data_IF_301318073559
#
_entry.id   IF_301318073559
#
_cell.length_a   1.000
_cell.length_b   1.000
_cell.length_c   1.000
_cell.angle_alpha   90.00
_cell.angle_beta   90.00
_cell.angle_gamma   90.00
#
_symmetry.space_group_name_H-M   'P 1'
#
loop_
_entity.id
_entity.type
_entity.pdbx_description
1 polymer ?
#
# COMPACT_ATOMS: atom_id res chain seq x y z
N UNK A 1 5.97 -10.48 -14.89
CA UNK A 1 6.21 -11.44 -14.78
C UNK A 1 7.77 -11.69 -15.26
N UNK A 2 8.04 -12.28 -13.57
CA UNK A 2 9.80 -13.22 -14.18
C UNK A 2 9.71 -14.18 -15.05
N UNK A 3 8.83 -15.27 -14.81
CA UNK A 3 8.54 -16.52 -15.94
C UNK A 3 7.03 -16.82 -15.51
N UNK A 4 7.03 -17.79 -16.96
CA UNK A 4 5.64 -18.74 -16.79
C UNK A 4 5.07 -19.43 -15.45
N UNK A 5 6.26 -19.97 -14.55
CA UNK A 5 6.03 -20.39 -13.38
C UNK A 5 5.44 -19.32 -12.60
N UNK A 6 5.55 -18.60 -12.47
CA UNK A 6 4.82 -17.44 -11.90
C UNK A 6 3.33 -17.01 -11.90
N UNK A 7 3.25 -17.22 -13.34
CA UNK A 7 1.89 -17.16 -14.05
C UNK A 7 0.98 -18.10 -13.96
N UNK A 8 1.55 -19.38 -13.72
CA UNK A 8 0.85 -20.98 -12.84
C UNK A 8 0.64 -20.53 -11.47
N UNK A 9 1.72 -20.30 -10.78
CA UNK A 9 1.34 -20.03 -9.64
C UNK A 9 0.70 -19.00 -9.05
N UNK A 10 0.20 -17.87 -9.96
CA UNK A 10 -0.59 -16.38 -9.18
C UNK A 10 -1.94 -17.30 -9.82
N UNK A 11 -2.31 -18.27 -10.47
CA UNK A 11 -3.81 -18.40 -10.60
C UNK A 11 -4.60 -18.97 -9.53
N UNK A 12 -3.81 -19.27 -8.53
CA UNK A 12 -4.25 -20.74 -7.44
C UNK A 12 -3.76 -19.67 -5.91
N UNK A 13 -3.30 -18.46 -6.31
CA UNK A 13 -3.44 -17.29 -5.02
C UNK A 13 -5.39 -16.78 -4.24
N UNK A 14 -5.58 -17.13 -3.13
CA UNK A 14 -6.90 -16.65 -2.50
C UNK A 14 -6.80 -15.88 -1.48
N UNK A 15 -4.91 -15.30 -1.60
CA UNK A 15 -5.30 -14.14 0.06
C UNK A 15 -3.69 -13.37 -0.48
N UNK A 16 -4.37 -12.00 -0.73
CA UNK A 16 -3.41 -10.93 -0.77
C UNK A 16 -3.25 -10.16 0.46
N UNK A 17 -1.83 -10.19 0.55
CA UNK A 17 -1.25 -9.39 1.81
C UNK A 17 -1.15 -7.47 1.31
N UNK A 18 -1.76 -6.83 1.05
CA UNK A 18 -1.44 -5.31 1.33
C UNK A 18 -0.09 -4.66 1.99
N UNK A 19 1.21 -4.57 1.47
CA UNK A 19 1.87 -3.49 2.66
C UNK A 19 1.20 -2.30 3.10
N UNK A 20 0.58 -1.34 3.71
CA UNK A 20 0.30 0.11 4.22
C UNK A 20 0.78 1.33 3.01
N UNK A 21 2.42 1.84 4.00
CA UNK A 21 3.11 2.40 3.36
C UNK A 21 3.54 2.43 1.97
N UNK A 22 3.36 3.18 0.94
CA UNK A 22 3.64 3.35 0.10
C UNK A 22 3.63 2.39 -1.21
N UNK A 23 2.31 0.95 -0.64
CA UNK A 23 1.53 0.18 -1.69
C UNK A 23 0.04 1.03 -1.34
N UNK A 24 -0.72 0.79 -0.13
CA UNK A 24 -2.10 1.34 -0.47
C UNK A 24 -2.46 2.66 -0.09
N UNK A 25 -1.03 3.18 1.17
CA UNK A 25 -0.86 4.83 0.38
C UNK A 25 0.47 5.42 -0.24
N UNK A 26 0.29 6.52 -0.32
CA UNK A 26 1.32 7.14 -1.16
C UNK A 26 2.77 7.10 -0.36
N UNK A 27 2.88 6.47 0.49
CA UNK A 27 4.07 6.61 0.97
C UNK A 27 4.78 7.82 1.28
N UNK A 28 4.12 9.06 0.82
CA UNK A 28 4.67 10.69 2.04
C UNK A 28 3.54 11.02 2.10
N UNK A 29 3.75 11.39 3.94
CA UNK A 29 2.55 12.85 4.41
C UNK A 29 2.66 13.47 3.74
N UNK A 30 1.16 13.88 3.49
CA UNK A 30 0.95 15.39 3.53
C UNK A 30 -0.17 16.39 4.31
N UNK A 31 -0.08 17.31 3.88
CA UNK A 31 -1.11 18.13 5.16
C UNK A 31 -2.50 17.63 4.47
N UNK A 32 -3.09 17.48 5.40
CA UNK A 32 -4.66 17.22 5.43
C UNK A 32 -5.89 17.85 5.84
N UNK A 33 -5.33 18.46 6.92
CA UNK A 33 -5.87 19.84 7.49
C UNK A 33 -5.06 20.50 8.04
N UNK A 34 -6.01 21.82 8.25
CA UNK A 34 -4.91 23.23 9.08
C UNK A 34 -5.96 24.22 9.68
N UNK A 35 -5.98 24.19 10.75
CA UNK A 35 -7.03 25.39 11.26
C UNK A 35 -5.89 26.22 12.21
N UNK A 36 -5.40 27.74 11.14
CA UNK A 36 -4.43 28.64 11.64
C UNK A 36 -4.85 30.16 10.94
N UNK A 37 -3.96 30.62 11.17
CA UNK A 37 -4.04 31.87 10.37
C UNK A 37 -2.47 31.90 9.27
N UNK A 38 -1.95 32.33 8.39
CA UNK A 38 -0.83 32.02 7.20
C UNK A 38 0.50 32.60 8.15
N UNK A 39 0.44 33.53 9.35
CA UNK A 39 1.48 33.99 9.93
C UNK A 39 1.96 32.52 11.24
N UNK A 40 1.23 31.80 12.06
CA UNK A 40 1.03 30.40 12.49
C UNK A 40 1.87 29.47 11.44
N UNK A 41 1.56 29.14 10.35
CA UNK A 41 1.90 28.11 9.25
C UNK A 41 3.20 28.67 8.71
N UNK A 42 3.74 29.95 8.15
CA UNK A 42 5.02 30.43 8.34
C UNK A 42 5.56 30.32 9.19
N UNK A 43 5.90 30.04 10.45
CA UNK A 43 6.69 29.63 12.02
C UNK A 43 6.02 28.56 11.81
N UNK A 44 5.53 28.12 11.79
CA UNK A 44 5.01 26.46 11.90
C UNK A 44 6.13 25.91 11.07
N UNK A 45 6.19 25.95 9.70
CA UNK A 45 7.09 25.55 8.58
C UNK A 45 8.46 26.13 8.82
N UNK A 46 8.76 27.24 9.34
CA UNK A 46 9.52 28.12 9.53
C UNK A 46 10.65 27.24 10.40
N UNK A 47 10.04 26.97 11.37
CA UNK A 47 10.41 25.76 12.39
C UNK A 47 10.61 24.32 12.34
N UNK A 48 10.15 23.91 11.14
CA UNK A 48 10.27 22.29 10.77
C UNK A 48 11.40 22.01 9.90
N UNK A 49 11.47 23.30 9.36
CA UNK A 49 12.38 23.08 8.05
C UNK A 49 13.82 22.59 8.36
N UNK A 50 14.31 22.82 9.65
CA UNK A 50 15.45 22.29 10.70
C UNK A 50 15.00 20.62 11.09
N UNK A 51 14.25 20.44 10.88
CA UNK A 51 13.32 19.22 11.16
C UNK A 51 13.66 17.92 10.40
N UNK A 52 14.39 17.15 11.16
CA UNK A 52 14.06 15.39 10.01
C UNK A 52 13.26 14.26 9.59
N UNK A 53 12.16 14.96 10.69
CA UNK A 53 11.22 13.78 10.56
C UNK A 53 10.02 14.15 9.44
N UNK A 54 9.35 12.91 8.53
CA UNK A 54 8.92 12.85 7.68
C UNK A 54 8.10 14.07 7.50
N UNK A 55 7.12 14.07 8.85
CA UNK A 55 6.12 15.01 8.78
C UNK A 55 6.47 16.64 8.34
N UNK A 56 7.88 17.17 9.21
CA UNK A 56 8.40 18.31 8.69
C UNK A 56 8.25 18.52 7.56
N UNK A 57 8.61 17.85 6.56
CA UNK A 57 8.66 17.79 5.10
C UNK A 57 7.43 18.13 4.35
N UNK A 58 6.55 17.54 4.94
CA UNK A 58 4.98 17.94 4.28
C UNK A 58 4.50 18.82 4.57
N UNK A 59 4.78 19.84 5.84
CA UNK A 59 4.53 21.05 6.44
C UNK A 59 4.98 22.01 5.61
N UNK A 60 6.58 21.51 5.77
CA UNK A 60 7.38 22.74 4.75
C UNK A 60 6.92 23.28 3.36
N UNK A 61 6.28 22.14 2.49
CA UNK A 61 5.76 21.64 1.39
C UNK A 61 4.37 22.29 1.01
N UNK A 62 3.54 22.06 2.41
CA UNK A 62 2.04 23.04 2.42
C UNK A 62 2.28 24.35 2.50
N UNK A 63 3.31 24.99 2.93
CA UNK A 63 3.64 26.67 3.32
C UNK A 63 3.84 26.98 2.04
N UNK A 64 4.90 26.33 1.20
CA UNK A 64 5.48 26.93 0.13
C UNK A 64 4.42 26.81 -1.29
N UNK A 65 3.76 26.12 -0.95
CA UNK A 65 2.40 25.95 -2.03
C UNK A 65 1.40 27.10 -1.51
N UNK A 66 1.48 27.62 -0.51
CA UNK A 66 0.66 28.87 -0.24
C UNK A 66 1.67 30.06 -0.29
N UNK A 67 2.82 29.79 -0.87
CA UNK A 67 3.13 30.67 -1.13
C UNK A 67 4.38 31.75 -0.18
N UNK A 68 4.32 30.85 1.25
CA UNK A 68 4.88 31.79 2.10
C UNK A 68 6.54 31.69 1.75
N UNK A 69 7.45 32.66 2.59
CA UNK A 69 8.59 32.62 2.51
C UNK A 69 8.98 32.48 3.85
N UNK A 70 9.87 31.16 4.05
CA UNK A 70 10.47 30.92 5.22
C UNK A 70 11.52 31.04 5.59
N UNK A 71 11.60 31.85 7.00
CA UNK A 71 12.16 32.54 7.54
C UNK A 71 14.38 32.00 8.49
N UNK A 72 14.78 32.36 8.80
CA UNK A 72 15.78 31.37 9.42
C UNK A 72 15.62 31.33 10.97
N UNK A 73 15.67 30.10 11.46
CA UNK A 73 15.76 29.61 12.64
C UNK A 73 16.49 29.92 14.03
N UNK A 74 16.37 30.48 14.37
CA UNK A 74 16.84 31.10 16.06
C UNK A 74 17.74 30.02 16.95
N UNK A 75 16.50 29.03 17.08
CA UNK A 75 17.10 28.01 18.02
C UNK A 75 15.99 27.02 18.02
N UNK A 76 16.88 26.02 17.56
CA UNK A 76 15.89 24.82 17.48
C UNK A 76 16.00 23.48 18.25
N UNK A 77 14.63 22.99 19.15
CA UNK A 77 15.41 21.91 19.77
C UNK A 77 13.89 20.40 19.75
N UNK A 78 14.08 19.59 18.98
CA UNK A 78 13.55 18.55 19.29
C UNK A 78 13.54 17.99 20.49
N UNK A 79 12.33 17.98 20.94
CA UNK A 79 11.47 17.00 22.34
C UNK A 79 11.14 15.46 21.64
N UNK A 80 11.86 14.91 22.22
CA UNK A 80 11.52 13.62 21.92
C UNK A 80 10.29 12.42 22.39
N UNK A 81 9.56 12.34 21.21
CA UNK A 81 8.26 11.50 21.78
C UNK A 81 6.91 12.65 22.20
N UNK A 82 7.48 13.95 21.74
CA UNK A 82 6.50 15.39 22.43
C UNK A 82 6.42 16.02 21.26
N UNK A 83 7.81 16.96 20.16
CA UNK A 83 7.65 17.55 19.46
C UNK A 83 8.76 18.22 19.02
N UNK A 84 8.24 19.41 18.86
CA UNK A 84 9.74 20.51 18.47
C UNK A 84 9.39 21.80 19.78
N UNK A 85 10.34 22.27 19.94
CA UNK A 85 10.38 23.75 20.50
C UNK A 85 11.39 25.11 19.36
N UNK A 86 10.79 25.63 19.17
CA UNK A 86 12.09 26.80 18.32
C UNK A 86 11.88 28.60 18.85
N UNK A 87 12.46 29.05 18.21
CA UNK A 87 12.78 30.27 18.22
C UNK A 87 12.82 31.32 17.04
N UNK A 88 12.17 31.69 16.73
CA UNK A 88 12.09 32.58 14.41
C UNK A 88 11.32 33.95 15.37
N UNK A 89 12.34 35.07 14.69
CA UNK A 89 12.03 36.57 15.16
C UNK A 89 11.62 36.87 16.23
N UNK A 90 11.82 36.26 16.90
CA UNK A 90 11.33 37.08 19.14
C UNK A 90 10.04 36.00 19.15
N UNK A 91 9.64 35.13 18.45
CA UNK A 91 8.64 34.03 18.77
C UNK A 91 8.88 32.83 19.10
N UNK A 92 8.59 32.43 20.17
CA UNK A 92 8.64 31.02 21.07
C UNK A 92 7.32 30.12 20.71
N UNK A 93 8.49 29.15 19.93
CA UNK A 93 7.50 28.26 19.15
C UNK A 93 7.18 26.85 19.61
N UNK A 94 5.87 25.91 19.70
CA UNK A 94 5.89 24.87 20.40
C UNK A 94 4.90 24.59 19.11
N UNK A 95 5.21 23.25 18.82
CA UNK A 95 4.34 21.87 18.12
C UNK A 95 4.94 20.19 18.56
N UNK A 96 3.43 19.97 18.46
CA UNK A 96 3.53 18.70 19.14
C UNK A 96 2.50 18.60 19.92
N UNK A 97 2.32 17.08 20.31
CA UNK A 97 1.22 16.61 21.36
C UNK A 97 0.38 17.25 22.36
N UNK A 98 -0.73 16.71 22.93
CA UNK A 98 -0.64 17.23 24.05
C UNK A 98 -0.30 17.42 25.19
N UNK A 99 0.83 16.19 25.47
CA UNK A 99 1.78 16.22 26.45
C UNK A 99 2.97 17.74 26.49
N UNK A 100 3.32 17.98 24.68
CA UNK A 100 4.22 19.00 24.85
C UNK A 100 3.12 20.54 25.64
N UNK A 101 2.31 20.42 25.61
CA UNK A 101 1.11 21.84 25.99
C UNK A 101 0.92 21.66 27.13
N UNK A 102 0.74 20.84 27.70
CA UNK A 102 0.58 20.58 29.17
C UNK A 102 2.06 20.75 29.92
N UNK A 103 3.15 20.46 29.37
CA UNK A 103 4.04 20.61 30.11
C UNK A 103 4.49 22.01 30.15
N UNK A 104 3.94 22.72 28.61
CA UNK A 104 4.49 24.34 29.38
C UNK A 104 3.25 25.19 29.71
N UNK A 105 2.19 24.66 30.47
CA UNK A 105 1.00 25.42 31.08
C UNK A 105 0.22 25.67 29.71
N UNK A 106 0.10 25.48 28.92
CA UNK A 106 -1.12 25.72 27.42
C UNK A 106 -1.93 24.91 27.67
N UNK A 107 -3.29 25.13 28.18
CA UNK A 107 -4.75 24.81 27.87
C UNK A 107 -4.98 24.72 27.09
N UNK A 108 -5.73 23.54 26.67
CA UNK A 108 -6.34 22.82 25.11
C UNK A 108 -8.01 23.46 25.81
N UNK A 109 -8.65 24.03 24.86
CA UNK A 109 -9.89 24.09 24.78
C UNK A 109 -10.71 22.78 24.25
N UNK A 110 -12.23 22.67 24.84
CA UNK A 110 -12.45 21.40 24.68
C UNK A 110 -12.85 21.07 23.24
N UNK A 111 -13.16 22.21 22.26
CA UNK A 111 -13.43 21.70 20.92
C UNK A 111 -11.73 21.52 20.20
N UNK A 112 -10.81 22.30 20.63
CA UNK A 112 -9.44 21.80 19.89
C UNK A 112 -8.89 20.19 20.39
N UNK A 113 -9.51 20.62 21.44
CA UNK A 113 -9.12 18.74 22.36
C UNK A 113 -10.24 17.81 21.42
N UNK A 114 -11.41 17.91 20.82
CA UNK A 114 -12.55 17.23 20.04
C UNK A 114 -11.71 17.39 18.73
N UNK A 115 -11.54 18.14 17.83
CA UNK A 115 -10.99 18.13 16.66
C UNK A 115 -9.49 17.39 16.65
N UNK A 116 -8.81 17.20 17.49
CA UNK A 116 -8.03 16.78 17.51
C UNK A 116 -8.16 14.86 18.00
N UNK A 117 -9.01 14.49 18.69
CA UNK A 117 -9.36 13.49 19.07
C UNK A 117 -10.15 13.06 17.58
N UNK A 118 -11.09 13.63 16.71
CA UNK A 118 -11.29 13.58 15.43
C UNK A 118 -10.24 13.28 14.55
N UNK A 119 -9.64 14.23 14.26
CA UNK A 119 -8.20 13.43 13.25
C UNK A 119 -7.21 12.22 13.55
N UNK A 120 -7.10 11.69 14.99
CA UNK A 120 -6.35 10.43 15.67
C UNK A 120 -7.36 9.28 14.95
N UNK A 121 -8.46 9.54 15.33
CA UNK A 121 -9.31 8.67 14.84
C UNK A 121 -9.81 8.03 13.35
N UNK A 122 -9.29 9.18 12.72
CA UNK A 122 -9.12 9.31 11.12
C UNK A 122 -7.77 8.99 10.64
N UNK A 123 -6.97 8.30 11.65
CA UNK A 123 -5.60 7.45 11.03
C UNK A 123 -4.29 8.80 10.90
N UNK A 124 -4.68 10.29 11.44
CA UNK A 124 -4.01 11.23 10.91
C UNK A 124 -3.06 11.40 12.11
N UNK A 125 -2.22 11.90 11.74
CA UNK A 125 -0.79 12.58 13.07
C UNK A 125 -1.64 14.59 13.34
N UNK A 126 -1.88 14.44 14.04
CA UNK A 126 -2.58 15.36 14.70
C UNK A 126 -1.68 16.49 15.79
N UNK A 127 -1.39 17.54 15.24
CA UNK A 127 -0.08 18.35 16.01
C UNK A 127 -0.93 20.01 16.71
N UNK A 128 -0.26 19.75 17.88
CA UNK A 128 -0.52 21.85 17.88
C UNK A 128 -0.19 22.32 17.75
N UNK A 129 -0.31 23.82 17.85
CA UNK A 129 1.12 24.92 17.24
C UNK A 129 0.68 25.94 18.34
N UNK A 130 1.38 26.33 19.16
CA UNK A 130 1.50 27.39 20.31
C UNK A 130 2.39 28.40 19.77
N UNK A 131 2.68 29.66 19.96
CA UNK A 131 3.40 31.11 19.07
C UNK A 131 3.12 31.25 21.38
N UNK A 132 4.25 32.04 21.38
CA UNK A 132 4.43 32.64 22.72
C UNK A 132 3.84 32.37 23.91
N UNK A 133 3.14 30.93 24.00
CA UNK A 133 2.31 30.11 24.95
C UNK A 133 1.15 30.37 24.80
N UNK A 134 0.42 30.56 23.68
CA UNK A 134 -1.00 30.95 23.56
C UNK A 134 -1.00 29.73 22.46
N UNK A 135 -1.79 28.87 22.20
CA UNK A 135 -2.29 27.68 21.16
C UNK A 135 -2.84 28.75 19.85
N UNK A 136 -2.38 28.57 18.95
CA UNK A 136 -2.63 29.45 17.64
C UNK A 136 -3.45 28.37 16.85
N UNK A 137 -3.25 27.35 16.33
CA UNK A 137 -3.85 25.96 15.23
C UNK A 137 -3.35 24.87 16.07
N UNK A 138 -3.82 24.06 15.00
CA UNK A 138 -3.61 22.67 14.67
C UNK A 138 -3.59 22.33 13.21
N UNK A 139 -2.60 21.41 13.14
CA UNK A 139 -2.44 20.75 11.46
C UNK A 139 -2.39 19.54 11.57
N UNK A 140 -2.66 18.55 10.93
CA UNK A 140 -3.13 16.96 10.79
C UNK A 140 -2.34 16.57 9.35
N UNK A 141 -1.48 15.52 9.81
CA UNK A 141 -0.56 15.45 8.43
C UNK A 141 -1.28 13.51 8.45
N UNK A 142 -1.35 12.99 7.03
CA UNK A 142 -1.33 11.71 7.08
C UNK A 142 -1.18 11.21 5.46
N UNK A 143 -0.36 10.03 5.88
CA UNK A 143 0.02 9.35 4.30
C UNK A 143 -1.31 9.03 3.61
N UNK A 144 -1.38 9.48 2.18
CA UNK A 144 -2.89 9.41 1.63
C UNK A 144 -3.16 7.90 1.02
N UNK A 145 -4.42 7.49 1.08
CA UNK A 145 -4.78 6.76 -0.10
C UNK A 145 -4.55 6.92 -1.19
N UNK A 146 -3.82 5.78 -2.17
CA UNK A 146 -3.93 5.99 -3.68
C UNK A 146 -5.21 6.28 -4.08
N UNK A 147 -5.14 6.69 -5.43
CA UNK A 147 -6.53 6.88 -6.19
C UNK A 147 -6.30 5.01 -6.66
N UNK A 148 -7.73 4.65 -6.64
CA UNK A 148 -8.28 3.83 -6.96
C UNK A 148 -7.98 2.27 -6.16
N UNK A 149 -7.10 2.39 -4.89
CA UNK A 149 -6.77 1.88 -4.14
C UNK A 149 -8.38 1.35 -3.48
N UNK A 150 -9.28 1.68 -3.09
CA UNK A 150 -10.76 0.82 -3.19
C UNK A 150 -11.36 -0.05 -4.31
N UNK A 151 -10.87 0.59 -5.38
CA UNK A 151 -11.94 -0.35 -6.39
C UNK A 151 -10.95 -1.59 -7.25
N UNK A 152 -9.64 -1.56 -6.36
CA UNK A 152 -8.78 -3.09 -6.61
C UNK A 152 -9.11 -3.58 -6.07
N UNK A 153 -9.23 -3.17 -4.46
CA UNK A 153 -9.65 -4.07 -3.52
C UNK A 153 -10.99 -4.87 -3.69
N UNK A 154 -11.80 -3.93 -3.94
CA UNK A 154 -12.95 -4.40 -4.59
C UNK A 154 -13.28 -5.62 -5.56
N UNK A 155 -11.99 -5.08 -6.78
CA UNK A 155 -11.86 -6.13 -7.44
C UNK A 155 -11.58 -7.57 -7.09
N UNK A 156 -10.91 -7.33 -6.23
CA UNK A 156 -10.05 -8.59 -5.89
C UNK A 156 -10.91 -9.44 -4.89
N UNK A 157 -11.90 -8.70 -4.04
CA UNK A 157 -13.38 -9.47 -3.47
C UNK A 157 -14.14 -10.13 -4.47
N UNK A 158 -14.21 -9.26 -5.69
CA UNK A 158 -15.25 -9.86 -6.40
C UNK A 158 -14.95 -11.29 -6.98
N UNK A 159 -13.34 -11.39 -7.13
CA UNK A 159 -12.67 -12.51 -7.76
C UNK A 159 -12.46 -13.53 -6.87
N UNK A 160 -13.22 -13.32 -5.37
CA UNK A 160 -13.23 -14.79 -4.36
C UNK A 160 -11.76 -14.22 -3.12
N UNK A 161 -11.00 -13.12 -4.00
CA UNK A 161 -9.64 -13.01 -2.79
C UNK A 161 -9.62 -12.40 -1.66
N UNK A 162 -9.49 -12.97 -0.31
CA UNK A 162 -9.44 -12.75 0.94
C UNK A 162 -7.95 -11.56 0.91
N UNK A 163 -8.29 -9.97 1.41
CA UNK A 163 -7.64 -9.23 1.12
C UNK A 163 -7.28 -8.92 2.82
N UNK A 164 -6.09 -8.82 2.79
CA UNK A 164 -5.46 -8.34 4.01
C UNK A 164 -4.55 -7.24 4.27
N UNK A 165 -4.65 -6.25 5.05
CA UNK A 165 -3.47 -5.16 5.31
C UNK A 165 -2.18 -5.26 6.26
N UNK A 166 -0.98 -5.46 6.26
CA UNK A 166 -0.08 -5.37 6.94
C UNK A 166 0.52 -4.25 7.25
N UNK A 167 0.11 -3.77 8.72
CA UNK A 167 1.25 -2.29 9.23
C UNK A 167 1.84 -2.42 10.12
N UNK A 168 3.05 -1.77 9.87
CA UNK A 168 3.73 -1.24 11.15
C UNK A 168 2.78 -0.01 12.24
N UNK A 169 2.05 0.46 11.44
CA UNK A 169 1.12 1.21 12.46
C UNK A 169 0.11 0.57 13.64
N UNK A 170 -0.06 1.36 14.96
CA UNK A 170 -1.07 1.29 15.19
C UNK A 170 -1.84 0.63 14.82
N UNK A 171 -2.56 -0.10 16.34
CA UNK A 171 -3.60 -0.51 15.65
C UNK A 171 -5.35 0.36 15.00
N UNK A 172 -5.16 1.16 15.71
CA UNK A 172 -6.29 2.64 15.59
C UNK A 172 -5.94 3.10 14.25
N UNK A 173 -4.92 3.52 13.50
CA UNK A 173 -4.26 4.25 12.85
C UNK A 173 -4.46 3.29 11.53
N UNK A 174 -4.17 1.71 11.75
CA UNK A 174 -4.12 1.05 10.70
C UNK A 174 -5.19 0.47 10.60
N UNK A 175 -6.38 0.35 11.66
CA UNK A 175 -8.22 0.22 11.36
C UNK A 175 -9.03 1.34 10.32
N UNK A 176 -8.48 2.63 10.37
CA UNK A 176 -8.83 3.50 9.69
C UNK A 176 -8.47 3.44 8.38
N UNK A 177 -7.59 3.23 7.41
CA UNK A 177 -7.33 3.34 6.58
C UNK A 177 -7.51 2.04 5.84
N UNK A 178 -7.71 0.79 6.54
CA UNK A 178 -8.29 -0.71 5.89
C UNK A 178 -10.13 -0.79 5.67
N UNK A 179 -10.42 0.69 7.02
CA UNK A 179 -11.84 0.78 6.89
C UNK A 179 -12.27 1.92 5.62
N UNK A 180 -11.26 2.88 5.00
CA UNK A 180 -11.54 3.48 3.80
C UNK A 180 -11.43 3.03 2.52
N UNK A 181 -10.44 1.55 2.63
CA UNK A 181 -9.90 1.18 1.00
C UNK A 181 -11.14 0.04 1.24
N UNK A 182 -11.52 -0.97 2.46
CA UNK A 182 -12.69 -1.54 2.52
C UNK A 182 -11.76 -2.91 2.57
N UNK A 183 -10.85 -2.79 3.43
CA UNK A 183 -10.33 -4.05 4.03
C UNK A 183 -10.83 -4.75 5.09
N UNK A 184 -11.26 -5.98 5.80
CA UNK A 184 -11.61 -6.59 6.63
C UNK A 184 -10.37 -6.84 7.43
N UNK A 185 -9.64 -7.57 7.39
CA UNK A 185 -8.18 -7.87 8.35
C UNK A 185 -7.01 -6.89 8.38
N UNK A 186 -6.86 -7.14 9.16
CA UNK A 186 -5.88 -5.93 9.51
C UNK A 186 -4.79 -6.77 10.63
N UNK A 187 -3.57 -7.06 9.77
CA UNK A 187 -2.06 -7.33 10.82
C UNK A 187 -1.47 -5.80 11.15
N UNK A 188 -1.55 -5.11 12.54
CA UNK A 188 -0.89 -4.21 12.76
C UNK A 188 0.04 -3.99 14.13
N UNK A 189 0.78 -3.13 14.38
CA UNK A 189 1.92 -3.29 15.17
C UNK A 189 3.00 -4.09 14.76
N UNK A 190 3.34 -3.87 13.55
CA UNK A 190 4.18 -5.88 13.05
C UNK A 190 5.71 -4.72 12.64
N UNK A 191 6.45 -5.20 13.33
CA UNK A 191 8.05 -4.71 13.15
C UNK A 191 8.69 -5.02 11.54
N UNK A 192 9.11 -4.34 11.12
CA UNK A 192 9.41 -4.56 9.40
C UNK A 192 10.44 -6.54 9.65
N UNK A 193 11.26 -6.91 10.35
CA UNK A 193 11.38 -8.53 10.51
C UNK A 193 10.39 -9.19 10.70
N UNK A 194 9.23 -9.03 11.17
CA UNK A 194 8.57 -9.92 11.51
C UNK A 194 7.31 -10.21 10.14
N UNK A 195 7.39 -9.31 9.17
CA UNK A 195 6.55 -9.17 8.10
C UNK A 195 6.49 -10.57 7.40
N UNK A 196 7.90 -11.23 7.01
CA UNK A 196 7.98 -12.53 6.64
C UNK A 196 6.95 -13.60 7.30
N UNK A 197 7.12 -13.49 8.83
CA UNK A 197 6.31 -14.17 10.38
C UNK A 197 5.18 -14.56 9.82
N UNK A 198 4.24 -12.97 9.71
CA UNK A 198 2.71 -13.40 9.33
C UNK A 198 2.25 -13.62 7.97
N UNK A 199 3.23 -13.93 6.65
CA UNK A 199 3.08 -14.64 5.57
C UNK A 199 3.09 -15.90 6.07
N UNK A 200 4.02 -16.36 6.36
CA UNK A 200 4.48 -17.64 6.96
C UNK A 200 3.28 -18.73 7.29
N UNK A 201 2.28 -17.34 9.21
CA UNK A 201 1.10 -17.51 9.52
C UNK A 201 0.35 -18.32 8.71
N UNK A 202 -0.18 -17.53 7.62
CA UNK A 202 -1.19 -17.58 6.33
C UNK A 202 -0.97 -18.62 6.01
N UNK A 203 0.70 -18.72 5.50
CA UNK A 203 0.58 -20.13 4.42
C UNK A 203 0.69 -21.52 5.48
N UNK A 204 0.83 -21.29 6.99
CA UNK A 204 0.42 -22.79 7.64
C UNK A 204 -1.24 -22.97 7.86
N UNK A 205 -2.10 -22.10 7.57
CA UNK A 205 -2.78 -21.98 8.03
C UNK A 205 -3.68 -22.48 6.45
N UNK A 206 -2.92 -22.92 5.19
CA UNK A 206 -2.80 -23.55 4.16
C UNK A 206 -3.79 -22.26 3.19
N UNK A 207 -2.99 -21.49 3.29
CA UNK A 207 -3.58 -20.13 2.65
C UNK A 207 -2.64 -19.93 1.13
N UNK A 208 -3.09 -19.80 0.02
CA UNK A 208 -1.78 -19.46 -1.24
C UNK A 208 -1.81 -17.60 -1.16
N UNK A 209 -0.77 -17.06 -0.43
CA UNK A 209 -0.35 -15.87 -0.40
C UNK A 209 0.49 -15.23 -1.07
N UNK A 210 -0.33 -14.17 -1.72
CA UNK A 210 0.63 -13.32 -2.78
C UNK A 210 1.03 -12.16 -1.62
N UNK A 211 2.24 -11.80 -1.53
CA UNK A 211 2.45 -10.49 -0.72
C UNK A 211 2.72 -9.02 -1.86
N UNK A 212 2.28 -7.87 -1.60
CA UNK A 212 2.67 -6.85 -1.93
C UNK A 212 2.96 -6.20 -1.11
N UNK A 213 4.31 -5.13 -2.27
CA UNK A 213 4.99 -4.57 -0.83
C UNK A 213 5.80 -3.23 -1.93
N UNK A 214 6.23 -2.30 -1.53
CA UNK A 214 7.53 -0.98 -2.54
C UNK A 214 8.56 -1.28 -2.15
N UNK A 215 9.25 -1.33 -0.82
CA UNK A 215 10.44 -1.19 -0.14
C UNK A 215 10.81 -2.52 0.34
N UNK A 216 12.42 -1.98 0.64
CA UNK A 216 13.28 -2.83 0.99
C UNK A 216 12.71 -3.41 2.30
N UNK A 217 12.42 -3.47 3.35
CA UNK A 217 11.85 -3.62 4.22
C UNK A 217 10.55 -5.02 3.61
N UNK A 218 10.29 -5.34 2.76
CA UNK A 218 8.96 -5.97 2.34
C UNK A 218 9.98 -7.26 1.84
N UNK A 219 11.41 -6.94 1.37
CA UNK A 219 11.94 -7.65 0.67
C UNK A 219 11.96 -9.26 1.23
N UNK A 220 12.05 -9.80 2.55
CA UNK A 220 11.68 -10.88 3.18
C UNK A 220 10.37 -11.26 2.68
N UNK A 221 9.71 -10.66 3.03
CA UNK A 221 7.83 -11.08 3.35
C UNK A 221 7.90 -11.18 1.63
N UNK A 222 8.36 -10.58 0.66
CA UNK A 222 8.36 -10.58 -0.95
C UNK A 222 8.23 -11.86 -1.58
N UNK A 223 9.61 -12.26 -0.91
CA UNK A 223 10.31 -13.33 -0.96
C UNK A 223 9.50 -15.07 -0.23
N UNK A 224 9.09 -14.69 0.97
CA UNK A 224 8.69 -15.57 1.55
C UNK A 224 7.07 -15.96 1.18
N UNK A 225 6.23 -15.49 0.71
CA UNK A 225 5.06 -15.07 0.07
C UNK A 225 4.95 -16.50 -1.12
N UNK A 226 3.99 -16.69 -1.63
CA UNK A 226 3.76 -17.86 -2.44
C UNK A 226 4.50 -16.87 -4.05
N UNK A 227 3.76 -15.61 -3.98
CA UNK A 227 3.95 -14.83 -4.87
C UNK A 227 4.30 -13.47 -4.64
N UNK A 228 5.50 -13.33 -4.67
CA UNK A 228 5.56 -11.85 -4.60
C UNK A 228 5.35 -10.28 -5.23
N UNK A 229 4.53 -9.26 -5.23
CA UNK A 229 4.54 -8.43 -6.01
C UNK A 229 5.22 -7.15 -5.56
N UNK A 230 5.77 -6.60 -6.16
CA UNK A 230 6.63 -5.33 -5.98
C UNK A 230 5.49 -4.56 -7.20
N UNK A 231 5.40 -3.26 -6.31
CA UNK A 231 4.52 -2.03 -7.18
C UNK A 231 5.11 -0.70 -6.73
N UNK A 232 5.46 0.35 -7.50
CA UNK A 232 5.71 1.47 -7.94
C UNK A 232 7.16 1.74 -8.58
N UNK A 233 8.01 2.29 -8.19
CA UNK A 233 9.22 2.67 -8.31
C UNK A 233 10.09 1.63 -7.60
N UNK A 234 9.76 0.49 -7.12
CA UNK A 234 9.98 0.05 -6.15
C UNK A 234 11.67 -0.25 -5.81
N UNK A 235 12.37 0.12 -4.76
CA UNK A 235 13.68 0.10 -4.75
C UNK A 235 14.25 -1.35 -5.81
N UNK A 236 15.36 -1.09 -6.27
CA UNK A 236 15.97 -2.54 -7.16
C UNK A 236 15.86 -3.99 -6.27
N UNK A 237 16.32 -3.78 -4.88
CA UNK A 237 16.00 -5.10 -3.80
C UNK A 237 14.48 -5.37 -3.80
N UNK A 238 13.39 -4.83 -3.90
CA UNK A 238 12.45 -5.19 -4.06
C UNK A 238 12.28 -5.91 -4.96
N UNK A 239 12.54 -4.85 -6.11
CA UNK A 239 12.35 -5.66 -7.95
C UNK A 239 13.08 -6.97 -7.57
N UNK A 240 14.33 -7.00 -7.43
CA UNK A 240 14.78 -7.84 -7.40
C UNK A 240 13.92 -9.51 -6.55
N UNK A 241 13.72 -9.28 -5.43
CA UNK A 241 12.85 -10.00 -4.48
C UNK A 241 11.48 -10.61 -5.06
N UNK A 242 10.82 -9.90 -5.85
CA UNK A 242 9.62 -10.17 -6.39
C UNK A 242 9.40 -11.01 -7.57
N UNK A 243 8.57 -11.73 -7.47
CA UNK A 243 8.18 -12.89 -9.03
C UNK A 243 7.31 -11.93 -9.69
N UNK A 244 6.82 -10.66 -9.52
CA UNK A 244 6.09 -9.87 -10.42
C UNK A 244 6.26 -8.25 -9.98
N UNK A 245 6.51 -7.24 -11.25
CA UNK A 245 6.92 -6.37 -10.58
C UNK A 245 5.91 -5.65 -11.57
N UNK A 246 4.95 -4.54 -10.77
CA UNK A 246 4.05 -3.54 -11.31
C UNK A 246 4.40 -2.19 -11.46
N UNK A 247 4.65 -1.61 -12.45
CA UNK A 247 5.55 -0.12 -12.91
C UNK A 247 4.03 0.84 -12.94
N UNK A 248 4.54 2.23 -12.45
CA UNK A 248 3.86 2.86 -11.76
C UNK A 248 2.46 2.94 -10.65
N UNK A 249 3.13 2.06 -9.96
CA UNK A 249 2.47 2.34 -8.74
C UNK A 249 0.86 2.09 -8.86
N UNK A 250 -0.15 1.93 -9.83
CA UNK A 250 -1.30 1.49 -10.01
C UNK A 250 -1.88 -0.07 -9.60
N UNK A 251 -2.71 0.24 -8.24
CA UNK A 251 -3.28 -0.97 -7.67
C UNK A 251 -4.17 -2.07 -8.06
N UNK A 252 -4.85 -1.17 -9.59
CA UNK A 252 -5.53 -1.83 -10.06
C UNK A 252 -4.93 -2.92 -11.59
N UNK A 253 -3.87 -2.69 -11.17
CA UNK A 253 -2.62 -3.94 -12.26
C UNK A 253 -3.00 -5.25 -11.73
N UNK A 254 -2.98 -5.05 -10.16
CA UNK A 254 -2.89 -6.29 -9.43
C UNK A 254 -4.13 -7.35 -9.69
N UNK A 255 -5.55 -7.00 -9.79
CA UNK A 255 -6.74 -7.71 -10.19
C UNK A 255 -6.39 -8.23 -11.43
N UNK A 256 -5.84 -7.19 -12.51
CA UNK A 256 -5.15 -7.47 -14.04
C UNK A 256 -4.70 -8.47 -14.05
N UNK A 257 -3.85 -8.49 -13.17
CA UNK A 257 -2.51 -9.14 -13.42
C UNK A 257 -3.05 -10.92 -13.03
N UNK A 258 -3.50 -10.74 -12.41
CA UNK A 258 -4.50 -12.25 -11.16
C UNK A 258 -5.33 -12.48 -12.35
N UNK A 259 -6.27 -11.84 -13.33
CA UNK A 259 -7.00 -11.82 -13.94
C UNK A 259 -6.30 -12.93 -15.09
N UNK A 260 -5.45 -12.08 -15.85
CA UNK A 260 -4.79 -12.41 -16.80
C UNK A 260 -4.05 -13.84 -16.52
N UNK A 261 -3.32 -14.30 -15.55
CA UNK A 261 -3.30 -15.74 -14.75
C UNK A 261 -4.01 -16.28 -15.47
N UNK A 262 -5.45 -16.47 -14.18
CA UNK A 262 -6.21 -17.22 -14.66
C UNK A 262 -6.60 -17.54 -15.47
N UNK A 263 -6.90 -16.24 -17.11
CA UNK A 263 -7.89 -16.44 -18.31
C UNK A 263 -6.34 -17.43 -19.23
N UNK A 264 -4.85 -17.34 -18.91
CA UNK A 264 -3.80 -17.85 -19.57
C UNK A 264 -3.84 -19.26 -19.27
N UNK A 265 -3.90 -19.99 -17.95
CA UNK A 265 -3.65 -20.83 -17.15
C UNK A 265 -5.68 -22.10 -17.86
N UNK A 266 -6.06 -20.99 -17.80
CA UNK A 266 -7.63 -21.44 -18.43
C UNK A 266 -7.51 -22.13 -19.97
N UNK A 267 -7.05 -21.11 -20.85
CA UNK A 267 -6.77 -21.34 -21.72
C UNK A 267 -5.82 -22.87 -22.43
N UNK A 268 -4.66 -22.73 -21.50
CA UNK A 268 -3.95 -24.07 -21.73
C UNK A 268 -4.48 -25.29 -21.57
N UNK A 269 -5.59 -25.02 -20.07
CA UNK A 269 -6.23 -26.03 -20.02
C UNK A 269 -7.14 -26.66 -20.90
N UNK A 270 -7.47 -25.64 -21.91
CA UNK A 270 -8.65 -25.92 -22.50
C UNK A 270 -8.14 -26.95 -24.23
N UNK A 271 -7.11 -25.96 -24.10
CA UNK A 271 -6.08 -26.28 -25.62
C UNK A 271 -5.21 -27.89 -24.92
N UNK A 272 -5.24 -28.20 -24.20
CA UNK A 272 -4.39 -29.96 -23.81
C UNK A 272 -6.02 -30.41 -23.56
N UNK A 273 -6.63 -30.22 -23.35
CA UNK A 273 -7.91 -30.91 -23.08
C UNK A 273 -9.06 -31.95 -24.93
N UNK A 274 -8.51 -30.34 -25.52
CA UNK A 274 -8.85 -30.83 -26.94
C UNK A 274 -7.66 -31.55 -27.62
N UNK A 275 -6.43 -31.15 -27.20
CA UNK A 275 -5.41 -32.06 -27.78
C UNK A 275 -5.50 -33.43 -27.56
N UNK A 276 -5.73 -33.27 -26.14
CA UNK A 276 -5.80 -35.15 -25.67
C UNK A 276 -6.75 -35.82 -26.14
N UNK A 277 -8.10 -35.31 -26.58
CA UNK A 277 -9.03 -35.81 -26.60
C UNK A 277 -8.87 -35.92 -28.05
N UNK A 278 -8.97 -35.11 -29.04
CA UNK A 278 -8.44 -35.58 -30.56
C UNK A 278 -7.83 -37.04 -30.28
N UNK A 279 -6.85 -37.39 -30.21
CA UNK A 279 -6.29 -38.06 -29.73
C UNK A 279 -6.24 -39.86 -29.46
N UNK A 280 -7.27 -39.00 -27.90
CA UNK A 280 -7.99 -40.72 -27.05
C UNK A 280 -8.92 -41.22 -27.85
N UNK A 281 -9.43 -39.87 -28.87
CA UNK A 281 -10.62 -40.45 -29.61
C UNK A 281 -9.99 -41.19 -30.59
N UNK A 282 -9.00 -40.38 -31.53
CA UNK A 282 -8.66 -40.73 -32.80
C UNK A 282 -7.91 -42.39 -33.14
N UNK A 283 -6.84 -42.55 -31.90
CA UNK A 283 -6.40 -43.90 -31.99
C UNK A 283 -7.11 -44.74 -32.08
N UNK A 284 -8.31 -45.12 -30.74
CA UNK A 284 -9.24 -46.54 -31.38
C UNK A 284 -9.97 -46.61 -32.33
N UNK A 285 -10.22 -45.08 -33.08
CA UNK A 285 -10.80 -45.35 -34.51
C UNK A 285 -9.77 -45.89 -35.39
N UNK A 286 -8.65 -45.30 -35.74
CA UNK A 286 -7.26 -46.26 -36.25
C UNK A 286 -7.52 -46.76 -36.26
N UNK A 287 -7.18 -47.65 -35.17
CA UNK A 287 -6.49 -48.64 -34.75
C UNK A 287 -7.95 -50.02 -35.16
N UNK A 288 -9.01 -49.91 -35.40
CA UNK A 288 -10.00 -50.29 -36.55
C UNK A 288 -10.06 -50.31 -37.71
N UNK A 289 -9.09 -49.70 -38.22
CA UNK A 289 -9.55 -49.12 -39.82
C UNK A 289 -10.46 -48.24 -39.98
N UNK A 290 -10.77 -48.01 -39.66
CA UNK A 290 -12.19 -46.42 -39.43
C UNK A 290 -11.59 -45.34 -40.12
N UNK A 291 -10.73 -44.98 -39.65
CA UNK A 291 -9.82 -43.89 -39.86
C UNK A 291 -9.49 -43.83 -41.48
N UNK A 292 -10.53 -42.38 -42.89
CA UNK A 292 -9.47 -42.29 -43.74
C UNK A 292 -8.98 -41.10 -43.66
N UNK A 293 -7.55 -40.55 -44.42
CA UNK A 293 -6.71 -40.16 -44.19
C UNK A 293 -7.14 -38.40 -44.36
N UNK A 294 -8.46 -38.56 -44.77
CA UNK A 294 -8.59 -36.94 -45.18
C UNK A 294 -9.53 -36.21 -43.83
N UNK A 295 -10.05 -37.48 -42.84
CA UNK A 295 -10.38 -36.83 -41.83
C UNK A 295 -9.50 -36.98 -41.01
N UNK A 296 -8.35 -37.41 -40.36
CA UNK A 296 -7.22 -37.32 -39.77
C UNK A 296 -6.39 -36.16 -40.12
N UNK A 297 -6.38 -35.34 -41.07
CA UNK A 297 -5.91 -34.06 -41.60
C UNK A 297 -7.27 -33.18 -40.95
N UNK A 298 -8.21 -33.40 -41.54
CA UNK A 298 -9.50 -32.05 -41.21
C UNK A 298 -9.69 -32.24 -39.68
N UNK A 299 -9.08 -33.45 -38.88
CA UNK A 299 -9.33 -32.88 -37.14
C UNK A 299 -7.95 -32.26 -36.58
N UNK A 300 -6.91 -32.64 -37.68
CA UNK A 300 -5.52 -31.68 -37.45
C UNK A 300 -5.74 -30.26 -37.71
N UNK A 301 -6.22 -29.88 -38.40
CA UNK A 301 -6.63 -28.97 -39.37
C UNK A 301 -7.38 -27.83 -38.18
N UNK A 302 -8.62 -28.77 -37.52
CA UNK A 302 -9.45 -28.14 -36.57
C UNK A 302 -9.02 -27.93 -35.12
N UNK A 303 -8.07 -28.97 -35.03
CA UNK A 303 -7.39 -28.76 -33.33
C UNK A 303 -6.21 -27.57 -33.82
N UNK A 304 -5.41 -27.41 -34.52
CA UNK A 304 -4.72 -26.05 -34.95
C UNK A 304 -5.49 -24.85 -34.28
N UNK A 305 -6.78 -24.69 -35.59
CA UNK A 305 -7.76 -23.81 -35.65
C UNK A 305 -8.21 -23.20 -34.35
N UNK A 306 -8.81 -24.19 -33.28
CA UNK A 306 -8.85 -24.21 -31.69
C UNK A 306 -7.94 -23.83 -31.07
N UNK A 307 -6.37 -23.60 -31.31
CA UNK A 307 -5.36 -23.53 -30.47
C UNK A 307 -5.39 -22.09 -30.63
N UNK A 308 -5.66 -21.52 -31.69
CA UNK A 308 -5.29 -19.76 -32.09
C UNK A 308 -6.42 -19.27 -31.77
N UNK A 309 -7.37 -19.29 -31.24
CA UNK A 309 -8.40 -18.06 -30.25
C UNK A 309 -8.12 -18.73 -28.98
#
# INVERSE_FOLDING_TARGET
FKGGEFVERTHQIDTIVLDKTGTITNGRPVVTDYHGDNQTLQLLATAEKDSEHPLAEAIVNYAKEKQLTLTETTTFKAVPGHGIEATIDHHHILVGNRKLMADNDISLPKHISDDLTYYERDGKTAMLIAVNYSLTGIIAVADTVKDHAKDAIKQLHDMGIEVAMLSGDNKNTAQAIAKQVGIDTVIADILPEEKAAQIAKLQQQGKKVAMVGDGVNDAPALVKADIGIAIGTGTEVAIEAADITILGGDLMLIPKAIYASKATIRNIRQNLFWAFGYNIAGIPIAALGLLAPWVAGAAMALSLSLIHI
#
